data_IF_322719191492
#
_entry.id   IF_322719191492
#
_cell.length_a   1.000
_cell.length_b   1.000
_cell.length_c   1.000
_cell.angle_alpha   90.00
_cell.angle_beta   90.00
_cell.angle_gamma   90.00
#
_symmetry.space_group_name_H-M   'P 1'
#
loop_
_entity.id
_entity.type
_entity.pdbx_description
1 polymer ?
#
# COMPACT_ATOMS: atom_id res chain seq x y z
N UNK A 1 -5.75 -4.37 -11.43
CA UNK A 1 -5.23 -3.47 -12.57
C UNK A 1 -5.50 -1.91 -12.97
N UNK A 2 -6.77 -1.66 -12.60
CA UNK A 2 -7.15 -0.49 -13.17
C UNK A 2 -6.11 0.58 -12.48
N UNK A 3 -6.08 0.41 -10.81
CA UNK A 3 -5.26 1.20 -9.75
C UNK A 3 -3.93 1.61 -10.27
N UNK A 4 -2.91 0.39 -10.48
CA UNK A 4 -1.76 -0.12 -10.95
C UNK A 4 -1.68 1.11 -12.03
N UNK A 5 -2.38 0.57 -13.32
CA UNK A 5 -2.28 2.00 -14.87
C UNK A 5 -2.16 2.74 -14.82
N UNK A 6 -3.50 3.43 -13.39
CA UNK A 6 -3.55 4.85 -13.51
C UNK A 6 -2.54 5.58 -12.87
N UNK A 7 -2.21 4.63 -11.50
CA UNK A 7 -0.45 5.35 -10.77
C UNK A 7 0.24 5.16 -11.76
N UNK A 8 0.56 4.61 -12.78
CA UNK A 8 1.45 4.62 -13.69
C UNK A 8 1.60 6.06 -14.80
N UNK A 9 0.36 5.78 -14.86
CA UNK A 9 -0.12 7.08 -16.05
C UNK A 9 -0.10 8.52 -14.80
N UNK A 10 -0.29 8.90 -13.91
CA UNK A 10 0.23 9.50 -13.10
C UNK A 10 1.56 9.52 -12.65
N UNK A 11 2.28 8.96 -12.11
CA UNK A 11 3.61 8.87 -12.24
C UNK A 11 4.13 9.25 -13.68
N UNK A 12 3.93 9.31 -14.88
CA UNK A 12 4.45 9.38 -15.71
C UNK A 12 4.11 10.45 -16.50
N UNK A 13 2.99 11.43 -16.23
CA UNK A 13 2.54 12.93 -16.46
C UNK A 13 3.42 13.51 -15.62
N UNK A 14 4.45 13.22 -14.34
CA UNK A 14 4.56 13.80 -13.52
C UNK A 14 3.94 14.76 -12.72
N UNK A 15 2.92 14.41 -12.70
CA UNK A 15 1.44 15.13 -12.15
C UNK A 15 1.91 15.05 -10.28
N UNK A 16 2.22 14.43 -10.06
CA UNK A 16 2.72 14.22 -8.78
C UNK A 16 4.37 13.59 -8.49
N UNK A 17 5.23 14.67 -7.82
CA UNK A 17 6.95 14.09 -7.57
C UNK A 17 7.10 13.21 -6.15
N UNK A 18 7.59 12.48 -7.05
CA UNK A 18 8.44 11.56 -5.57
C UNK A 18 9.05 12.22 -4.50
N UNK A 19 8.91 13.10 -3.64
CA UNK A 19 9.83 13.82 -2.88
C UNK A 19 10.01 13.36 -1.40
N UNK A 20 11.36 13.31 -1.08
CA UNK A 20 11.96 12.83 0.34
C UNK A 20 10.66 13.10 0.79
N UNK A 21 10.01 14.14 1.42
CA UNK A 21 8.79 14.41 2.32
C UNK A 21 8.07 13.42 1.89
N UNK A 22 7.60 13.24 0.88
CA UNK A 22 6.60 12.12 0.03
C UNK A 22 6.57 10.73 0.77
N UNK A 23 8.17 10.47 0.55
CA UNK A 23 8.37 9.13 1.10
C UNK A 23 8.44 8.38 2.48
N UNK A 24 8.89 9.89 3.31
CA UNK A 24 8.40 9.77 4.45
C UNK A 24 7.14 9.95 5.23
N UNK A 25 6.36 10.54 4.53
CA UNK A 25 4.80 10.42 5.27
C UNK A 25 4.21 8.79 4.93
N UNK A 26 4.72 8.49 3.38
CA UNK A 26 4.19 6.88 2.75
C UNK A 26 5.06 6.29 4.08
N UNK A 27 5.77 6.03 4.60
CA UNK A 27 6.44 4.96 5.51
C UNK A 27 5.89 5.43 6.46
N UNK A 28 5.59 6.05 7.22
CA UNK A 28 5.20 6.63 8.75
C UNK A 28 3.63 5.98 8.70
N UNK A 29 3.08 6.36 7.41
CA UNK A 29 1.62 5.37 6.97
C UNK A 29 1.68 4.04 6.83
N UNK A 30 2.88 4.02 6.29
CA UNK A 30 2.62 2.03 6.36
C UNK A 30 2.99 1.67 7.92
N UNK A 31 4.11 2.49 8.41
CA UNK A 31 4.66 2.13 9.81
C UNK A 31 2.99 1.81 10.86
N UNK A 32 2.44 3.06 10.39
CA UNK A 32 1.22 2.93 11.12
C UNK A 32 0.25 2.05 11.12
N UNK A 33 -0.05 1.79 9.87
CA UNK A 33 -0.76 0.52 9.51
C UNK A 33 -0.42 -0.60 9.88
N UNK A 34 1.03 -0.70 10.08
CA UNK A 34 1.81 -2.18 10.73
C UNK A 34 1.35 -1.85 12.23
N UNK A 35 1.69 -0.82 12.70
CA UNK A 35 1.55 -1.09 14.21
C UNK A 35 -0.17 -1.19 14.72
N UNK A 36 -1.29 -0.18 14.03
CA UNK A 36 -2.56 -0.65 14.53
C UNK A 36 -2.82 -2.48 13.99
N UNK A 37 -2.37 -2.95 12.94
CA UNK A 37 -2.90 -4.00 12.56
C UNK A 37 -1.84 -4.88 13.52
N UNK A 38 -0.72 -4.81 14.53
CA UNK A 38 -0.22 -5.53 15.77
C UNK A 38 -0.80 -5.17 16.57
N UNK A 39 -1.23 -4.17 16.70
CA UNK A 39 -2.02 -3.94 17.99
C UNK A 39 -3.58 -4.75 18.05
N UNK A 40 -3.82 -4.41 17.33
CA UNK A 40 -5.50 -5.65 16.62
C UNK A 40 -4.90 -6.86 17.09
N UNK A 41 -4.38 -7.30 16.45
CA UNK A 41 -3.61 -8.58 16.93
C UNK A 41 -3.49 -8.72 18.31
N UNK A 42 -2.65 -8.11 19.11
CA UNK A 42 -2.25 -8.60 20.45
C UNK A 42 -3.37 -8.31 21.19
N UNK A 43 -4.11 -7.56 21.08
CA UNK A 43 -5.21 -7.33 21.81
C UNK A 43 -6.59 -8.31 21.31
N UNK A 44 -6.74 -8.56 20.10
CA UNK A 44 -7.21 -10.22 19.91
C UNK A 44 -6.85 -11.12 20.62
N UNK A 45 -5.74 -11.64 21.03
CA UNK A 45 -5.36 -12.44 22.24
C UNK A 45 -6.24 -12.27 23.89
N UNK A 46 -6.15 -11.11 23.89
CA UNK A 46 -6.97 -10.57 24.89
C UNK A 46 -8.70 -10.52 25.04
N UNK A 47 -8.87 -10.81 23.72
CA UNK A 47 -10.60 -10.84 23.47
C UNK A 47 -11.63 -9.50 23.15
N UNK A 48 -10.36 -8.54 23.06
CA UNK A 48 -10.36 -7.10 22.36
C UNK A 48 -10.58 -6.75 21.23
N UNK A 49 -11.51 -6.35 20.46
CA UNK A 49 -11.46 -6.39 18.77
C UNK A 49 -11.81 -4.65 18.96
N UNK A 50 -10.97 -4.10 18.27
CA UNK A 50 -10.86 -2.42 18.07
C UNK A 50 -11.22 -2.62 16.41
N UNK A 51 -12.13 -3.07 16.20
CA UNK A 51 -13.24 -2.48 14.99
C UNK A 51 -12.01 -2.59 13.90
N UNK A 52 -10.97 -3.10 13.84
CA UNK A 52 -10.41 -2.35 12.38
C UNK A 52 -10.57 -3.41 11.37
N UNK A 53 -10.99 -4.51 11.80
CA UNK A 53 -11.14 -5.67 10.86
C UNK A 53 -12.84 -6.30 10.82
N UNK A 54 -13.21 -5.61 11.74
CA UNK A 54 -14.85 -6.24 12.13
C UNK A 54 -16.26 -5.88 11.05
N UNK A 55 -16.15 -5.49 9.95
CA UNK A 55 -17.11 -4.93 9.30
C UNK A 55 -17.64 -3.67 9.50
N UNK A 56 -17.58 -2.85 10.59
CA UNK A 56 -18.10 -1.90 11.09
C UNK A 56 -17.61 -0.71 10.18
N UNK A 57 -18.11 0.57 10.10
CA UNK A 57 -18.00 2.07 9.78
C UNK A 57 -16.79 2.08 9.76
N UNK A 58 -16.05 1.93 10.96
CA UNK A 58 -14.02 1.89 11.14
C UNK A 58 -13.42 1.08 10.54
N UNK A 59 -13.72 -0.58 10.18
CA UNK A 59 -13.36 -1.15 9.08
C UNK A 59 -12.97 -0.68 8.01
N UNK A 60 -14.21 0.35 7.30
CA UNK A 60 -14.53 0.42 6.13
C UNK A 60 -13.29 1.94 5.54
N UNK A 61 -13.34 2.89 6.69
CA UNK A 61 -11.96 3.92 6.62
C UNK A 61 -11.17 3.20 6.84
N UNK A 62 -10.76 2.65 7.38
CA UNK A 62 -9.49 1.87 7.54
C UNK A 62 -8.99 1.62 6.35
N UNK A 63 -9.66 0.36 5.85
CA UNK A 63 -9.49 -0.15 4.49
C UNK A 63 -9.04 0.69 2.91
N UNK A 64 -9.90 1.55 3.24
CA UNK A 64 -9.68 3.05 2.42
C UNK A 64 -8.47 3.90 2.33
N UNK A 65 -8.35 3.86 3.43
CA UNK A 65 -6.84 4.39 4.01
C UNK A 65 -5.69 3.84 4.03
N UNK A 66 -5.68 2.31 3.98
CA UNK A 66 -4.89 1.43 3.50
C UNK A 66 -4.43 1.21 1.84
N UNK A 67 -5.59 1.17 1.17
CA UNK A 67 -5.77 1.17 -0.38
C UNK A 67 -5.38 2.10 -0.80
N UNK A 68 -5.49 3.57 -0.52
CA UNK A 68 -5.11 5.01 -0.70
C UNK A 68 -3.38 4.60 -0.34
N UNK A 69 -2.77 4.41 0.26
CA UNK A 69 -1.47 4.18 0.81
C UNK A 69 -0.70 3.48 -0.02
N UNK A 70 -1.34 1.92 0.03
CA UNK A 70 -1.13 1.10 -0.91
C UNK A 70 -0.92 1.60 -2.80
N UNK A 71 -2.03 2.71 -3.58
CA UNK A 71 -1.79 2.97 -4.20
C UNK A 71 -0.61 4.11 -4.67
N UNK A 72 -0.24 4.84 -3.61
CA UNK A 72 0.53 5.85 -3.08
C UNK A 72 1.95 5.23 -3.39
N UNK A 73 2.06 3.73 -2.64
CA UNK A 73 3.57 3.50 -2.86
C UNK A 73 3.94 2.62 -4.37
N UNK A 74 2.91 2.70 -5.19
CA UNK A 74 3.11 2.55 -6.16
C UNK A 74 4.10 3.86 -7.04
N UNK A 75 4.04 5.00 -6.81
CA UNK A 75 4.51 6.16 -6.73
C UNK A 75 6.02 5.71 -6.62
N UNK A 76 6.09 5.39 -5.21
CA UNK A 76 7.54 5.58 -4.92
C UNK A 76 8.13 3.64 -5.44
N UNK A 77 7.65 2.77 -5.91
CA UNK A 77 8.07 2.12 -6.69
C UNK A 77 8.64 1.88 -8.17
N UNK A 78 7.68 2.74 -8.34
CA UNK A 78 8.10 3.81 -9.83
C UNK A 78 9.16 4.08 -9.97
N UNK A 79 9.21 5.40 -9.56
CA UNK A 79 10.53 6.18 -8.99
C UNK A 79 11.97 5.09 -8.77
N UNK A 80 11.46 4.39 -7.46
CA UNK A 80 12.94 3.45 -7.40
C UNK A 80 13.28 2.71 -8.99
N UNK A 81 12.55 1.77 -9.69
CA UNK A 81 12.15 1.29 -10.60
C UNK A 81 13.38 2.15 -11.81
N UNK A 82 12.71 3.80 -11.73
CA UNK A 82 13.07 4.62 -12.99
C UNK A 82 14.51 4.66 -12.69
N UNK A 83 15.48 5.32 -10.67
CA UNK A 83 16.09 5.23 -10.60
C UNK A 83 17.29 4.65 -10.99
N UNK A 84 17.01 2.93 -10.64
CA UNK A 84 17.86 2.04 -10.63
C UNK A 84 18.39 1.85 -11.77
N UNK A 85 17.41 1.77 -12.90
CA UNK A 85 17.65 1.55 -14.77
C UNK A 85 18.50 3.06 -14.72
N UNK A 86 18.25 4.07 -14.59
CA UNK A 86 18.91 5.03 -14.61
C UNK A 86 20.92 5.57 -14.15
N UNK A 87 20.57 4.77 -13.01
CA UNK A 87 22.06 4.51 -12.27
C UNK A 87 22.28 3.14 -12.98
N UNK A 88 21.88 2.80 -13.99
CA UNK A 88 22.51 1.12 -14.78
C UNK A 88 23.00 -0.14 -14.08
N UNK A 89 21.99 -0.17 -12.63
CA UNK A 89 22.26 -1.18 -12.22
C UNK A 89 22.22 -2.54 -12.69
N UNK A 90 22.79 -3.42 -11.87
CA UNK A 90 23.02 -4.69 -13.04
C UNK A 90 21.48 -5.65 -12.85
N UNK A 91 21.16 -6.13 -13.98
CA UNK A 91 20.03 -6.96 -13.91
C UNK A 91 19.47 -8.01 -12.61
N UNK A 92 20.38 -8.14 -11.69
CA UNK A 92 20.51 -8.99 -10.18
C UNK A 92 19.49 -8.11 -9.19
N UNK A 93 19.41 -6.66 -9.68
CA UNK A 93 18.72 -6.04 -8.49
C UNK A 93 17.41 -5.48 -9.08
N UNK A 94 17.02 -5.85 -10.96
CA UNK A 94 15.89 -5.89 -10.80
C UNK A 94 14.69 -6.27 -10.90
N UNK A 95 15.09 -7.52 -10.17
CA UNK A 95 14.64 -8.44 -9.24
C UNK A 95 13.71 -7.81 -8.23
N UNK A 96 14.41 -7.27 -7.45
CA UNK A 96 13.92 -6.62 -6.26
C UNK A 96 12.96 -5.92 -6.54
N UNK A 97 12.89 -4.67 -7.24
CA UNK A 97 12.11 -3.85 -7.75
C UNK A 97 10.55 -4.52 -8.07
N UNK A 98 10.92 -5.20 -9.26
CA UNK A 98 9.99 -6.24 -9.33
C UNK A 98 8.90 -7.25 -8.37
N UNK A 99 9.43 -7.54 -7.51
CA UNK A 99 9.33 -7.92 -6.43
C UNK A 99 8.17 -7.12 -5.39
N UNK A 100 9.03 -5.63 -5.33
CA UNK A 100 8.74 -4.76 -4.48
C UNK A 100 7.12 -4.11 -4.96
N UNK A 101 7.29 -4.01 -6.28
CA UNK A 101 5.99 -3.74 -7.16
C UNK A 101 4.89 -4.72 -7.22
N UNK A 102 4.99 -6.30 -6.83
CA UNK A 102 4.86 -7.56 -6.91
C UNK A 102 3.58 -7.69 -5.53
N UNK A 103 4.39 -7.32 -4.61
CA UNK A 103 4.14 -7.19 -3.25
C UNK A 103 2.99 -5.81 -2.60
N UNK A 104 3.44 -4.94 -3.88
CA UNK A 104 2.56 -3.44 -3.56
C UNK A 104 0.95 -3.77 -4.53
N UNK A 105 1.34 -4.61 -5.41
CA UNK A 105 0.05 -4.74 -5.98
C UNK A 105 -0.92 -6.43 -5.14
N UNK A 106 -0.40 -6.87 -4.91
CA UNK A 106 -1.52 -8.11 -4.02
C UNK A 106 -1.34 -7.25 -2.80
N UNK A 107 -0.69 -6.51 -2.19
CA UNK A 107 -1.02 -6.06 -0.62
C UNK A 107 -2.42 -4.88 -1.50
N UNK A 108 -2.45 -4.50 -2.24
CA UNK A 108 -3.58 -3.62 -3.09
C UNK A 108 -4.92 -4.57 -2.96
N UNK A 109 -4.60 -5.25 -3.97
CA UNK A 109 -5.50 -6.41 -4.42
C UNK A 109 -6.53 -6.92 -3.28
N UNK A 110 -5.70 -7.03 -2.03
CA UNK A 110 -6.42 -8.19 -0.88
C UNK A 110 -6.82 -6.93 0.00
N UNK A 111 -6.56 -5.61 -0.34
CA UNK A 111 -6.89 -4.52 0.85
C UNK A 111 -8.78 -4.00 0.21
N UNK A 112 -8.31 -4.31 -1.37
CA UNK A 112 -9.60 -4.21 -2.23
C UNK A 112 -10.78 -5.26 -1.74
N UNK A 113 -10.34 -6.25 -1.98
CA UNK A 113 -11.45 -7.77 -1.76
C UNK A 113 -11.83 -7.49 -0.19
N UNK A 114 -10.95 -7.17 0.92
CA UNK A 114 -11.65 -6.91 2.26
C UNK A 114 -12.83 -5.87 2.63
N UNK A 115 -12.25 -4.88 1.36
CA UNK A 115 -13.13 -3.53 1.64
C UNK A 115 -14.58 -4.20 0.96
N UNK A 116 -14.65 -5.01 -0.16
CA UNK A 116 -15.86 -5.67 -0.70
C UNK A 116 -16.47 -6.32 0.25
N UNK A 117 -15.28 -7.25 0.83
CA UNK A 117 -15.94 -8.49 2.07
C UNK A 117 -16.73 -7.83 2.90
N UNK A 118 -16.59 -6.04 3.73
CA UNK A 118 -17.52 -5.55 4.38
C UNK A 118 -18.72 -5.77 3.81
N UNK A 119 -18.83 -5.28 2.37
CA UNK A 119 -20.36 -4.69 1.79
C UNK A 119 -20.65 -5.73 1.53
N UNK A 120 -20.66 -7.23 1.52
CA UNK A 120 -20.98 -8.50 1.19
C UNK A 120 -21.57 -9.58 2.37
N UNK A 121 -21.31 -9.05 3.09
CA UNK A 121 -21.60 -10.07 4.61
C UNK A 121 -22.33 -9.16 5.78
N UNK A 122 -22.91 -8.14 4.80
CA UNK A 122 -24.36 -7.09 5.30
C UNK A 122 -25.38 -7.53 5.02
#
# INVERSE_FOLDING_TARGET
>A
MGVFIGMLFVYRSGAIRVTPKFQRMLLAGLVGVLVLALGNMVLGFFGIDMGLRSGGPIAIIFSLVCIGLAAFSFLIDFDAADQMVRAGAPEKAAWGIALGLAVTLVWLYVEILRLLSYFQND
#
